data_IF_535503515347
#
_entry.id   IF_535503515347
#
_cell.length_a   1.000
_cell.length_b   1.000
_cell.length_c   1.000
_cell.angle_alpha   90.00
_cell.angle_beta   90.00
_cell.angle_gamma   90.00
#
_symmetry.space_group_name_H-M   'P 1'
#
loop_
_entity.id
_entity.type
_entity.pdbx_description
1 polymer ?
#
# COMPACT_ATOMS: atom_id res chain seq x y z
N UNK A 1 4.95 -8.75 -21.60
CA UNK A 1 5.46 -8.37 -20.85
C UNK A 1 4.03 -8.76 -19.85
N UNK A 2 4.19 -9.35 -18.74
CA UNK A 2 3.02 -9.66 -17.48
C UNK A 2 3.06 -8.67 -16.76
N UNK A 3 2.28 -8.30 -16.30
CA UNK A 3 2.13 -7.26 -14.34
C UNK A 3 3.25 -7.63 -13.72
N UNK A 4 3.54 -8.94 -13.22
CA UNK A 4 4.33 -9.82 -12.15
C UNK A 4 5.87 -9.38 -13.05
N UNK A 5 5.76 -9.27 -14.57
CA UNK A 5 7.60 -9.11 -14.68
C UNK A 5 7.73 -7.25 -14.58
N UNK A 6 6.89 -6.60 -14.94
CA UNK A 6 6.94 -5.35 -14.39
C UNK A 6 7.59 -5.22 -13.04
N UNK A 7 6.44 -5.66 -11.79
CA UNK A 7 6.67 -5.49 -10.55
C UNK A 7 7.89 -6.14 -9.93
N UNK A 8 8.77 -7.04 -10.33
CA UNK A 8 9.54 -7.63 -10.61
C UNK A 8 11.42 -6.77 -11.05
N UNK A 9 10.62 -6.11 -11.83
CA UNK A 9 11.73 -4.95 -12.67
C UNK A 9 11.97 -3.98 -11.91
N UNK A 10 10.53 -3.36 -11.22
CA UNK A 10 10.87 -1.77 -10.60
C UNK A 10 11.31 -3.01 -9.33
N UNK A 11 11.04 -3.40 -8.25
CA UNK A 11 11.60 -3.99 -7.29
C UNK A 11 13.72 -4.36 -7.23
N UNK A 12 13.79 -5.07 -8.39
CA UNK A 12 15.15 -5.09 -8.45
C UNK A 12 16.02 -3.69 -9.14
N UNK A 13 15.19 -2.37 -9.47
CA UNK A 13 15.51 -0.92 -9.21
C UNK A 13 15.76 -0.46 -7.90
N UNK A 14 14.99 -0.31 -7.20
CA UNK A 14 14.62 0.10 -5.47
C UNK A 14 15.99 -0.98 -5.28
N UNK A 15 15.68 -2.09 -5.19
CA UNK A 15 17.01 -3.05 -4.26
C UNK A 15 18.59 -2.44 -5.02
N UNK A 16 18.32 -2.46 -6.18
CA UNK A 16 20.07 -2.24 -7.10
C UNK A 16 20.16 -1.07 -6.12
N UNK A 17 19.19 0.36 -6.45
CA UNK A 17 19.70 1.51 -6.15
C UNK A 17 19.47 1.28 -4.29
N UNK A 18 19.06 0.84 -3.40
CA UNK A 18 19.24 0.96 -1.75
C UNK A 18 20.53 0.29 -1.81
N UNK A 19 21.41 -0.98 -2.36
CA UNK A 19 22.22 -1.06 -2.26
C UNK A 19 23.52 -0.42 -2.86
N UNK A 20 23.26 0.34 -3.44
CA UNK A 20 24.30 1.19 -3.91
C UNK A 20 24.86 2.24 -3.05
N UNK A 21 23.51 2.68 -2.80
CA UNK A 21 23.12 3.60 -1.04
C UNK A 21 24.05 3.22 0.12
N UNK A 22 23.91 1.94 0.39
CA UNK A 22 24.51 1.56 1.37
C UNK A 22 25.86 1.01 0.77
N UNK A 23 26.87 1.16 -0.05
CA UNK A 23 28.12 0.96 -0.21
C UNK A 23 29.03 2.17 -0.18
N UNK A 24 27.97 3.15 -1.27
CA UNK A 24 28.48 4.69 -1.30
C UNK A 24 28.33 5.31 0.20
N UNK A 25 27.85 4.94 1.39
CA UNK A 25 28.31 5.29 2.77
C UNK A 25 29.86 5.71 3.19
N UNK A 26 30.73 5.07 2.90
CA UNK A 26 32.03 4.94 2.66
C UNK A 26 33.20 6.15 1.81
N UNK A 27 32.25 6.40 1.05
CA UNK A 27 32.85 7.05 -0.01
C UNK A 27 31.84 7.93 -0.95
N UNK A 28 32.23 9.57 -0.57
CA UNK A 28 31.06 10.44 -1.36
C UNK A 28 29.35 10.85 -0.95
N UNK A 29 29.53 12.18 -0.55
CA UNK A 29 28.01 12.48 -0.93
C UNK A 29 27.11 12.31 -2.07
N UNK A 30 26.37 11.59 -2.17
CA UNK A 30 25.19 11.89 -2.96
C UNK A 30 24.43 12.93 -2.99
N UNK A 31 24.45 14.04 -3.21
CA UNK A 31 23.67 15.25 -3.13
C UNK A 31 22.16 14.69 -3.05
N UNK A 32 21.44 15.14 -2.39
CA UNK A 32 20.14 14.90 -2.51
C UNK A 32 19.11 14.88 -3.67
N UNK A 33 19.95 15.83 -4.53
CA UNK A 33 19.20 16.26 -5.69
C UNK A 33 19.38 15.01 -7.00
N UNK A 34 20.40 14.17 -6.54
CA UNK A 34 20.89 13.04 -7.34
C UNK A 34 19.47 11.67 -7.00
N UNK A 35 19.21 11.81 -5.81
CA UNK A 35 18.36 10.89 -5.35
C UNK A 35 16.85 11.28 -6.01
N UNK A 36 16.85 12.78 -5.94
CA UNK A 36 15.14 12.84 -6.26
C UNK A 36 15.07 12.36 -8.01
N UNK A 37 16.50 12.94 -8.17
CA UNK A 37 16.05 12.70 -9.96
C UNK A 37 16.45 11.20 -10.66
N UNK A 38 16.55 10.30 -9.70
CA UNK A 38 16.43 8.87 -9.64
C UNK A 38 14.70 8.21 -9.49
N UNK A 39 14.52 8.67 -8.61
CA UNK A 39 13.17 8.18 -7.50
C UNK A 39 11.92 8.87 -8.90
N UNK A 40 12.48 9.94 -8.80
CA UNK A 40 10.89 10.87 -10.19
C UNK A 40 11.23 10.52 -11.73
N UNK A 41 12.58 9.84 -12.18
CA UNK A 41 12.63 9.00 -13.29
C UNK A 41 12.36 8.05 -13.27
N UNK A 42 12.19 6.93 -12.05
CA UNK A 42 11.50 5.40 -11.85
C UNK A 42 10.18 5.67 -11.90
N UNK A 43 10.02 6.67 -11.21
CA UNK A 43 7.74 6.88 -11.01
C UNK A 43 7.44 7.38 -12.49
N UNK A 44 8.26 8.54 -13.17
CA UNK A 44 7.95 8.26 -14.48
C UNK A 44 7.74 7.36 -15.38
N UNK A 45 8.76 6.44 -15.10
CA UNK A 45 8.78 5.08 -16.60
C UNK A 45 7.64 4.61 -16.05
N UNK A 46 7.29 4.33 -14.74
CA UNK A 46 6.33 3.27 -14.26
C UNK A 46 4.72 4.12 -14.10
N UNK A 47 4.37 5.01 -14.37
CA UNK A 47 3.47 5.22 -13.86
C UNK A 47 2.94 6.76 -14.52
N UNK A 48 3.83 7.09 -15.62
CA UNK A 48 3.51 8.23 -16.21
C UNK A 48 3.45 8.14 -17.81
N UNK A 49 4.90 7.86 -18.01
CA UNK A 49 4.68 7.21 -19.26
C UNK A 49 4.36 6.41 -20.21
N UNK A 50 3.38 6.10 -21.25
CA UNK A 50 2.57 4.76 -21.68
C UNK A 50 3.55 3.80 -22.57
N UNK A 51 5.02 4.02 -21.70
CA UNK A 51 5.85 2.68 -22.29
C UNK A 51 5.21 1.40 -22.24
N UNK A 52 6.18 0.76 -22.68
CA UNK A 52 6.29 -0.85 -22.42
C UNK A 52 5.95 -0.82 -21.23
N UNK A 53 6.56 -0.59 -20.33
CA UNK A 53 7.10 -0.55 -18.93
C UNK A 53 5.63 0.06 -18.16
N UNK A 54 4.73 0.63 -18.16
CA UNK A 54 3.87 1.47 -17.47
C UNK A 54 2.66 0.37 -17.17
N UNK A 55 2.86 1.08 -15.94
CA UNK A 55 1.42 0.30 -14.92
C UNK A 55 0.65 0.38 -15.25
N UNK A 56 -0.10 1.51 -16.09
CA UNK A 56 -0.94 1.86 -16.90
C UNK A 56 -1.18 1.13 -17.85
N UNK A 57 -0.94 0.38 -18.49
CA UNK A 57 -1.15 -0.57 -19.32
C UNK A 57 -1.97 -2.06 -19.13
N UNK A 58 -1.68 -2.02 -17.65
CA UNK A 58 -2.18 -2.88 -16.96
C UNK A 58 -3.26 -3.20 -16.27
N UNK A 59 -3.29 -1.62 -15.33
CA UNK A 59 -4.57 -1.42 -14.81
C UNK A 59 -5.50 -0.70 -15.13
N UNK A 60 -7.08 -1.34 -15.42
CA UNK A 60 -7.76 -0.32 -15.92
C UNK A 60 -8.33 0.06 -15.20
N UNK A 61 -8.17 0.62 -13.78
CA UNK A 61 -9.36 0.39 -12.80
C UNK A 61 -8.72 1.80 -12.26
N UNK A 62 -7.57 2.59 -12.10
CA UNK A 62 -6.98 3.70 -11.43
C UNK A 62 -6.23 4.33 -12.59
N UNK A 63 -6.61 5.56 -12.17
CA UNK A 63 -5.86 6.68 -13.19
C UNK A 63 -5.21 7.63 -11.93
N UNK A 64 -5.84 7.75 -10.28
CA UNK A 64 -5.09 8.68 -9.67
C UNK A 64 -3.67 8.12 -9.30
N UNK A 65 -2.96 9.24 -9.01
CA UNK A 65 -1.56 9.03 -8.35
C UNK A 65 -1.24 9.91 -7.09
N UNK A 66 -0.47 9.26 -6.33
CA UNK A 66 -0.45 9.82 -5.05
C UNK A 66 0.86 10.51 -4.86
N UNK A 67 1.07 12.07 -4.68
CA UNK A 67 2.26 12.43 -4.82
C UNK A 67 2.39 12.88 -2.88
N UNK A 68 3.58 12.75 -2.35
CA UNK A 68 4.12 12.76 -1.07
C UNK A 68 4.56 14.31 -0.94
N UNK A 69 4.11 15.48 -0.18
CA UNK A 69 5.00 16.62 -0.04
C UNK A 69 5.94 16.38 1.07
N UNK A 70 7.25 16.57 0.46
CA UNK A 70 8.35 16.89 1.50
C UNK A 70 7.98 17.82 2.83
N UNK A 71 8.31 17.08 4.09
CA UNK A 71 7.60 17.98 5.21
C UNK A 71 8.97 19.03 5.59
N UNK A 72 8.49 20.27 5.83
CA UNK A 72 9.34 21.45 6.25
C UNK A 72 9.98 21.26 7.99
N UNK A 73 9.07 20.43 8.49
CA UNK A 73 9.08 20.18 10.28
C UNK A 73 9.18 18.92 10.52
N UNK A 74 10.63 18.20 10.73
CA UNK A 74 10.71 17.04 11.34
C UNK A 74 9.42 16.18 12.26
N UNK A 75 8.17 16.77 12.56
CA UNK A 75 6.89 16.31 13.47
C UNK A 75 5.52 16.59 12.68
N UNK A 76 5.45 17.23 11.22
CA UNK A 76 4.26 17.55 10.68
C UNK A 76 3.98 15.89 10.11
N UNK A 77 2.71 15.94 10.11
CA UNK A 77 2.14 14.69 9.39
C UNK A 77 2.30 15.01 7.84
N UNK A 78 2.40 13.92 6.87
CA UNK A 78 3.44 13.66 5.47
C UNK A 78 1.89 14.63 4.93
N UNK A 79 2.05 15.35 3.97
CA UNK A 79 0.44 15.46 3.37
C UNK A 79 0.27 15.42 2.04
N UNK A 80 -0.32 14.72 1.74
CA UNK A 80 -0.51 14.23 0.37
C UNK A 80 -1.12 15.62 -0.65
N UNK A 81 -0.99 14.82 -2.31
CA UNK A 81 -1.57 15.40 -3.25
C UNK A 81 -2.32 14.55 -3.80
N UNK A 82 -3.53 14.61 -4.87
CA UNK A 82 -3.91 13.62 -5.27
C UNK A 82 -4.25 14.25 -6.55
N UNK A 83 -3.91 13.46 -7.88
CA UNK A 83 -4.16 14.25 -9.15
C UNK A 83 -4.28 12.95 -10.51
N UNK A 84 -5.32 13.04 -11.07
CA UNK A 84 -5.38 12.10 -12.07
C UNK A 84 -4.11 12.53 -12.98
N UNK A 85 -3.94 10.99 -14.00
CA UNK A 85 -2.61 11.03 -14.62
C UNK A 85 -2.91 11.93 -15.83
N UNK A 86 -3.99 12.44 -16.03
CA UNK A 86 -3.70 13.52 -17.39
C UNK A 86 -4.26 14.98 -16.69
N UNK A 87 -4.12 14.95 -15.63
CA UNK A 87 -4.05 16.56 -15.02
C UNK A 87 -2.90 17.15 -15.74
N UNK A 88 -3.29 18.28 -16.02
CA UNK A 88 -2.18 19.60 -16.46
C UNK A 88 -1.02 20.04 -15.11
N UNK A 89 -1.55 19.70 -14.18
CA UNK A 89 -1.17 20.60 -12.86
C UNK A 89 -0.12 19.44 -11.79
N UNK A 90 0.14 18.15 -12.76
CA UNK A 90 1.16 17.10 -12.24
C UNK A 90 2.31 17.63 -11.92
N UNK A 91 2.81 17.87 -10.50
CA UNK A 91 4.14 18.33 -10.71
C UNK A 91 4.89 17.47 -11.09
N UNK A 92 6.34 18.83 -11.71
CA UNK A 92 7.13 18.47 -12.51
C UNK A 92 8.13 17.38 -12.29
N UNK A 93 9.00 16.55 -12.99
CA UNK A 93 9.91 15.62 -12.74
C UNK A 93 10.97 16.59 -11.92
N UNK A 94 11.65 15.76 -10.38
CA UNK A 94 12.56 16.28 -9.71
C UNK A 94 12.03 17.64 -8.58
N UNK A 95 10.92 17.71 -8.56
CA UNK A 95 10.39 18.72 -7.61
C UNK A 95 10.54 18.52 -6.07
N UNK A 96 11.65 19.64 -6.01
CA UNK A 96 11.98 19.41 -4.71
C UNK A 96 10.95 19.78 -3.43
N UNK A 97 9.94 20.08 -3.95
CA UNK A 97 8.47 19.86 -2.92
C UNK A 97 7.97 18.62 -2.74
N UNK A 98 8.53 17.77 -3.76
CA UNK A 98 7.76 16.12 -3.70
C UNK A 98 9.05 15.16 -3.08
N UNK A 99 8.65 14.54 -1.89
CA UNK A 99 9.48 13.32 -1.79
C UNK A 99 9.06 12.21 -2.75
N UNK A 100 9.74 12.27 -3.56
CA UNK A 100 9.90 11.37 -4.75
C UNK A 100 9.64 9.50 -4.52
N UNK A 101 11.20 9.19 -3.80
CA UNK A 101 11.12 8.04 -3.12
C UNK A 101 9.72 7.49 -2.18
N UNK A 102 9.53 8.83 -0.84
CA UNK A 102 7.82 7.92 -0.98
C UNK A 102 7.08 8.03 -1.76
N UNK A 103 6.69 9.36 -2.77
CA UNK A 103 5.95 9.17 -4.09
C UNK A 103 5.74 7.83 -4.87
N UNK A 104 6.75 7.29 -4.81
CA UNK A 104 6.47 5.76 -5.37
C UNK A 104 6.76 4.99 -4.97
N UNK A 105 6.62 4.78 -3.72
CA UNK A 105 6.46 3.75 -2.86
C UNK A 105 4.64 3.18 -2.53
N UNK A 106 4.27 4.90 -2.38
CA UNK A 106 2.86 4.81 -2.22
C UNK A 106 1.89 4.40 -3.07
N UNK A 107 2.36 4.73 -4.32
CA UNK A 107 1.71 4.24 -5.50
C UNK A 107 2.32 2.97 -5.91
N UNK A 108 3.43 2.23 -5.88
CA UNK A 108 3.75 0.86 -5.49
C UNK A 108 2.42 -0.15 -5.13
N UNK A 109 2.51 0.57 -3.94
CA UNK A 109 1.36 -0.38 -2.60
C UNK A 109 0.25 -0.22 -2.99
N UNK A 110 -0.19 1.22 -3.46
CA UNK A 110 -1.58 1.30 -3.93
C UNK A 110 -1.96 0.24 -5.45
N UNK A 111 -1.30 0.24 -6.28
CA UNK A 111 -1.07 0.21 -7.71
C UNK A 111 -0.69 -1.05 -8.49
N UNK A 112 0.43 -1.45 -7.23
CA UNK A 112 1.39 -2.67 -7.86
C UNK A 112 0.93 -3.97 -7.19
N UNK A 113 0.32 -3.99 -5.79
CA UNK A 113 0.15 -4.97 -5.38
C UNK A 113 -1.49 -5.71 -5.36
N UNK A 114 -1.50 -6.94 -4.91
CA UNK A 114 -2.84 -7.72 -5.02
C UNK A 114 -3.11 -8.14 -3.70
N UNK A 115 -3.46 -7.20 -2.20
CA UNK A 115 -4.06 -8.00 -1.14
C UNK A 115 -5.02 -8.90 -0.77
N UNK A 116 -4.89 -9.92 -0.20
CA UNK A 116 -5.75 -10.98 -0.07
C UNK A 116 -5.92 -10.84 1.55
N UNK A 117 -6.77 -10.67 2.02
CA UNK A 117 -7.17 -10.62 3.21
C UNK A 117 -7.84 -12.48 3.98
N UNK A 118 -7.34 -12.96 4.60
CA UNK A 118 -7.60 -14.32 4.84
C UNK A 118 -8.24 -14.57 6.20
N UNK A 119 -9.37 -15.15 6.39
CA UNK A 119 -9.94 -15.36 7.56
C UNK A 119 -9.94 -16.81 7.97
N UNK A 120 -9.53 -17.22 8.82
CA UNK A 120 -9.33 -19.05 9.58
C UNK A 120 -10.43 -18.94 10.80
N UNK A 121 -11.14 -19.53 11.18
CA UNK A 121 -12.14 -20.31 11.62
C UNK A 121 -11.37 -21.77 12.12
N UNK A 122 -10.92 -21.93 13.40
CA UNK A 122 -10.15 -22.74 13.90
C UNK A 122 -10.56 -23.41 15.25
N UNK A 123 -10.57 -24.51 15.94
CA UNK A 123 -10.52 -25.00 16.72
C UNK A 123 -9.08 -25.77 17.15
N UNK A 124 -8.92 -25.72 18.77
CA UNK A 124 -8.14 -26.11 19.27
C UNK A 124 -8.02 -27.31 19.64
N UNK A 125 -7.70 -28.47 19.42
CA UNK A 125 -7.42 -29.70 20.36
C UNK A 125 -6.20 -30.17 20.55
N UNK A 126 -6.86 -30.03 21.88
CA UNK A 126 -4.99 -29.96 23.27
C UNK A 126 -4.02 -28.84 22.97
N UNK A 127 -2.88 -28.97 23.70
CA UNK A 127 -1.91 -27.54 24.01
C UNK A 127 -1.52 -27.31 22.69
N UNK A 128 -1.30 -28.50 21.14
CA UNK A 128 -0.43 -27.57 20.19
C UNK A 128 -1.40 -27.94 18.67
N UNK A 129 -2.58 -28.45 18.53
CA UNK A 129 -3.31 -28.65 17.16
C UNK A 129 -3.91 -27.84 17.09
N UNK A 130 -4.09 -27.29 16.31
CA UNK A 130 -4.75 -25.95 15.52
C UNK A 130 -5.68 -26.83 14.44
N UNK A 131 -6.96 -27.15 14.32
CA UNK A 131 -7.52 -27.50 13.21
C UNK A 131 -8.48 -26.67 12.66
N UNK A 132 -7.96 -26.16 11.61
CA UNK A 132 -9.13 -25.09 10.19
C UNK A 132 -10.39 -25.48 10.43
N UNK A 133 -11.33 -25.39 10.62
CA UNK A 133 -12.81 -25.51 10.33
C UNK A 133 -13.45 -24.79 8.99
N UNK A 134 -12.90 -23.85 9.23
CA UNK A 134 -13.20 -23.03 7.69
C UNK A 134 -12.50 -21.92 7.58
N UNK A 135 -12.25 -21.57 5.96
CA UNK A 135 -11.21 -20.43 5.48
C UNK A 135 -11.67 -19.68 4.70
N UNK A 136 -11.67 -18.80 4.52
CA UNK A 136 -12.31 -17.36 3.26
C UNK A 136 -11.01 -16.91 3.02
N UNK A 137 -11.05 -16.53 2.07
CA UNK A 137 -9.92 -15.32 1.10
C UNK A 137 -10.74 -14.16 0.32
N UNK A 138 -10.33 -13.37 0.81
CA UNK A 138 -10.73 -12.12 -0.03
C UNK A 138 -9.75 -11.21 -0.95
N UNK A 139 -9.84 -10.43 -2.03
CA UNK A 139 -9.01 -9.56 -2.57
C UNK A 139 -9.66 -8.08 -1.94
N UNK A 140 -8.73 -7.77 -1.15
CA UNK A 140 -8.86 -6.41 -0.75
C UNK A 140 -8.51 -5.12 -1.45
N UNK A 141 -8.62 -3.88 -1.07
CA UNK A 141 -8.02 -2.59 -1.87
C UNK A 141 -7.25 -2.04 -0.65
N UNK A 142 -5.75 -1.58 -0.72
CA UNK A 142 -5.50 -0.49 -0.06
C UNK A 142 -5.21 0.95 -0.62
N UNK A 143 -5.57 2.26 0.58
CA UNK A 143 -5.70 3.16 0.71
C UNK A 143 -4.95 3.94 1.64
N UNK A 144 -4.75 4.95 1.10
CA UNK A 144 -3.99 5.92 2.17
C UNK A 144 -4.64 6.67 3.14
N UNK A 145 -6.50 6.55 2.82
CA UNK A 145 -7.38 6.87 3.11
C UNK A 145 -7.88 6.48 4.20
N UNK A 146 -9.29 6.73 5.24
CA UNK A 146 -10.09 6.02 6.31
C UNK A 146 -11.33 6.94 6.21
N UNK A 147 -12.29 5.53 6.15
CA UNK A 147 -13.56 6.06 6.47
C UNK A 147 -14.23 5.40 7.89
N UNK A 148 -14.77 6.27 8.76
CA UNK A 148 -15.61 5.75 10.13
C UNK A 148 -16.54 5.04 10.17
N UNK A 149 -16.88 3.69 10.05
CA UNK A 149 -18.20 3.21 9.61
C UNK A 149 -19.34 3.44 10.70
N UNK A 150 -18.76 4.02 11.99
CA UNK A 150 -19.50 4.03 13.06
C UNK A 150 -20.61 5.40 13.15
N UNK A 151 -20.79 6.44 11.95
CA UNK A 151 -21.55 7.63 11.90
C UNK A 151 -22.01 7.58 10.53
N UNK A 152 -23.09 8.03 10.44
CA UNK A 152 -23.75 8.25 9.37
C UNK A 152 -23.32 9.87 8.73
N UNK A 153 -22.15 9.48 8.28
CA UNK A 153 -21.07 10.58 7.88
C UNK A 153 -19.79 10.36 7.21
N UNK A 154 -19.86 10.69 6.04
CA UNK A 154 -19.40 10.74 4.71
C UNK A 154 -17.52 11.63 4.73
N UNK A 155 -17.08 11.66 5.96
CA UNK A 155 -15.67 12.27 6.02
C UNK A 155 -14.58 10.95 6.00
N UNK A 156 -14.54 11.22 4.67
CA UNK A 156 -13.36 10.27 4.71
C UNK A 156 -11.79 11.00 5.02
N UNK A 157 -10.55 10.75 5.68
CA UNK A 157 -9.40 10.97 5.65
C UNK A 157 -8.45 10.72 5.67
N UNK A 158 -7.51 11.08 5.00
CA UNK A 158 -6.33 10.96 4.57
C UNK A 158 -5.69 10.91 5.87
N UNK A 159 -4.93 9.26 5.81
CA UNK A 159 -4.05 8.82 7.13
C UNK A 159 -2.87 7.69 7.37
N UNK A 160 -2.52 8.55 6.06
CA UNK A 160 -1.02 8.53 5.39
C UNK A 160 0.04 9.06 6.66
N UNK A 161 1.03 8.23 6.59
CA UNK A 161 1.71 7.11 6.23
C UNK A 161 0.69 6.11 6.86
N UNK A 162 -0.34 5.96 7.55
CA UNK A 162 -0.65 4.19 7.55
C UNK A 162 -1.78 4.16 6.27
N UNK A 163 -1.40 3.20 6.36
CA UNK A 163 -2.22 2.43 4.98
C UNK A 163 -3.51 1.52 5.37
N UNK A 164 -4.53 1.64 4.64
CA UNK A 164 -6.04 0.66 5.14
C UNK A 164 -6.51 -0.09 4.44
N UNK A 165 -7.37 -1.01 5.45
CA UNK A 165 -7.92 -2.26 3.52
C UNK A 165 -9.31 -1.98 4.24
N UNK A 166 -9.84 -1.87 3.13
CA UNK A 166 -11.03 -1.69 3.37
C UNK A 166 -11.92 -3.09 2.43
N UNK A 167 -13.00 -3.42 3.28
CA UNK A 167 -13.20 -5.19 3.34
C UNK A 167 -14.75 -4.38 3.60
N UNK A 168 -15.19 -4.53 2.39
CA UNK A 168 -16.79 -4.15 2.18
C UNK A 168 -17.87 -5.49 1.89
N UNK A 169 -17.65 -6.50 1.96
CA UNK A 169 -18.45 -7.72 2.19
C UNK A 169 -18.79 -8.20 3.60
N UNK A 170 -19.57 -7.54 4.28
CA UNK A 170 -19.37 -7.63 5.84
C UNK A 170 -20.11 -9.49 5.74
N UNK A 171 -21.34 -9.89 4.98
CA UNK A 171 -22.01 -10.71 4.56
C UNK A 171 -21.46 -11.96 4.72
N UNK A 172 -20.28 -12.21 4.32
CA UNK A 172 -19.42 -13.56 4.62
C UNK A 172 -18.87 -14.05 5.69
N UNK A 173 -18.49 -12.88 6.64
CA UNK A 173 -17.83 -12.64 7.95
C UNK A 173 -19.11 -12.61 8.76
N UNK A 174 -20.00 -11.96 8.42
CA UNK A 174 -21.22 -12.46 9.35
C UNK A 174 -22.11 -13.80 9.48
N UNK A 175 -22.00 -14.63 7.51
CA UNK A 175 -22.11 -15.84 8.25
C UNK A 175 -21.19 -16.74 8.69
N UNK A 176 -19.89 -16.58 9.44
CA UNK A 176 -18.62 -17.04 9.96
C UNK A 176 -19.39 -17.17 11.20
N UNK A 177 -19.68 -15.94 11.56
CA UNK A 177 -20.22 -15.54 13.18
C UNK A 177 -21.18 -16.33 13.59
N UNK A 178 -22.31 -16.26 12.56
CA UNK A 178 -23.62 -17.03 12.70
C UNK A 178 -23.67 -18.30 13.01
N UNK A 179 -22.68 -19.04 11.90
CA UNK A 179 -22.43 -20.46 12.35
C UNK A 179 -21.48 -21.10 13.51
N UNK A 180 -20.87 -19.66 13.93
CA UNK A 180 -20.00 -20.17 15.24
C UNK A 180 -21.04 -20.12 16.48
N UNK A 181 -22.19 -18.93 16.38
CA UNK A 181 -22.97 -18.73 17.79
C UNK A 181 -23.93 -20.02 17.91
N UNK A 182 -24.62 -20.84 16.16
CA UNK A 182 -25.12 -21.33 16.67
C UNK A 182 -24.62 -23.08 17.01
N UNK A 183 -23.82 -22.94 17.29
CA UNK A 183 -23.11 -24.47 17.39
C UNK A 183 -22.44 -24.40 19.10
N UNK A 184 -22.74 -23.32 19.81
CA UNK A 184 -22.11 -22.95 21.58
C UNK A 184 -20.80 -23.32 21.51
N UNK A 185 -19.88 -22.57 20.99
CA UNK A 185 -18.43 -22.42 20.76
C UNK A 185 -18.71 -21.27 21.20
N UNK A 186 -17.98 -20.68 21.90
CA UNK A 186 -17.37 -19.67 22.32
C UNK A 186 -16.40 -19.08 21.79
N UNK A 187 -16.26 -17.58 20.89
CA UNK A 187 -15.62 -17.45 19.84
C UNK A 187 -14.30 -17.01 20.61
N UNK A 188 -12.92 -17.21 20.76
CA UNK A 188 -12.23 -16.59 21.26
C UNK A 188 -11.83 -15.86 20.03
N UNK A 189 -10.65 -14.24 20.21
CA UNK A 189 -10.00 -13.65 19.22
C UNK A 189 -10.81 -13.23 18.03
N UNK A 190 -11.56 -11.88 18.36
CA UNK A 190 -11.44 -10.84 17.24
C UNK A 190 -9.64 -10.19 18.16
N UNK A 191 -8.68 -10.58 17.24
CA UNK A 191 -7.94 -9.55 17.67
C UNK A 191 -7.61 -8.49 16.40
N UNK A 192 -7.73 -7.36 17.31
CA UNK A 192 -7.18 -5.95 17.03
C UNK A 192 -5.82 -6.24 17.04
N UNK A 193 -5.67 -7.07 15.60
CA UNK A 193 -3.96 -6.58 15.22
C UNK A 193 -4.34 -5.39 14.55
N UNK A 194 -3.94 -4.44 15.45
CA UNK A 194 -3.48 -2.91 14.50
C UNK A 194 -1.78 -3.64 14.52
N UNK A 195 -1.57 -3.70 13.08
CA UNK A 195 -0.10 -3.92 12.64
C UNK A 195 0.70 -3.12 12.61
N UNK A 196 1.39 -2.75 14.02
CA UNK A 196 2.82 -2.26 14.16
C UNK A 196 3.75 -3.07 13.37
N UNK A 197 3.70 -2.35 11.97
CA UNK A 197 5.36 -3.06 10.92
C UNK A 197 6.63 -2.73 11.27
N UNK A 198 6.81 -4.11 11.57
CA UNK A 198 8.46 -3.58 12.30
C UNK A 198 8.97 -2.76 11.54
N UNK A 199 9.88 -1.46 12.47
CA UNK A 199 10.81 -0.49 11.65
C UNK A 199 12.32 -1.28 11.24
#
# INVERSE_FOLDING_TARGET
MERHSLNDFLLSEIVTRRSLLSEDSKTLSSTVNDQDAFWSDLFSRAFLNSGQFSISNFSTQDDLLFFVNQTVRKNSKPQLQVFRRSSPNLPGLADPRIHWEHTLYLNLILQCFVYVLTVGVCTRSGAKEIEILRKCSQVVYASPSSRQMESKGTEEKIVYPRIVFHVDNFEEVRFLSSQLLSRGHLASAVDDSVFHGPL
#
